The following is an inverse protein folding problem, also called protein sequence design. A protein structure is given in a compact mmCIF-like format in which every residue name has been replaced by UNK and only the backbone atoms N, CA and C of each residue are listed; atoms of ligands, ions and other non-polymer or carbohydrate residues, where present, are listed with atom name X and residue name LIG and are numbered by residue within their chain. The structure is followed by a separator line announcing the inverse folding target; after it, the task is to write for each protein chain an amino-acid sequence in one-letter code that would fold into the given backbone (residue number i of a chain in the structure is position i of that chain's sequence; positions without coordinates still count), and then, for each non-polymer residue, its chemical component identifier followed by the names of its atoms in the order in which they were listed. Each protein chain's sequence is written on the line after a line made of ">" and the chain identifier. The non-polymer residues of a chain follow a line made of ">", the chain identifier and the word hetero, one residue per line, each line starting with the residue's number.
data_IF_203320385322
#
_entry.id   IF_203320385322
#
_cell.length_a   1.000
_cell.length_b   1.000
_cell.length_c   1.000
_cell.angle_alpha   90.00
_cell.angle_beta   90.00
_cell.angle_gamma   90.00
#
_symmetry.space_group_name_H-M   'P 1'
#
loop_
_entity.id
_entity.type
_entity.pdbx_description
1 polymer ?
#
# COMPACT_ATOMS: atom_id res chain seq x y z
N UNK A 1 -31.39 -20.11 -11.05
CA UNK A 1 -30.51 -21.06 -10.54
C UNK A 1 -28.97 -20.89 -10.87
N UNK A 2 -28.08 -20.27 -10.13
CA UNK A 2 -27.80 -20.11 -8.74
C UNK A 2 -27.33 -18.45 -8.73
N UNK A 3 -27.31 -17.70 -7.70
CA UNK A 3 -26.86 -16.22 -7.61
C UNK A 3 -25.62 -17.14 -7.43
N UNK A 4 -24.32 -16.50 -7.74
CA UNK A 4 -22.98 -17.05 -6.91
C UNK A 4 -23.01 -15.75 -6.08
N UNK A 5 -23.08 -16.24 -4.74
CA UNK A 5 -22.95 -15.40 -3.35
C UNK A 5 -21.00 -14.98 -4.03
N UNK A 6 -21.28 -13.81 -4.07
CA UNK A 6 -19.78 -13.29 -4.09
C UNK A 6 -19.05 -13.00 -2.87
N UNK A 7 -18.65 -14.29 -2.39
CA UNK A 7 -18.19 -14.44 -1.14
C UNK A 7 -17.42 -13.10 -0.79
N UNK A 8 -17.75 -12.19 -0.18
CA UNK A 8 -16.69 -10.99 0.55
C UNK A 8 -15.93 -11.75 2.02
N UNK A 9 -14.52 -11.64 1.24
CA UNK A 9 -13.25 -12.25 2.09
C UNK A 9 -13.12 -10.70 2.70
N UNK A 10 -13.07 -11.51 4.37
CA UNK A 10 -12.35 -10.46 5.06
C UNK A 10 -10.95 -9.93 5.05
N UNK A 11 -10.06 -9.99 4.28
CA UNK A 11 -8.80 -9.95 4.11
C UNK A 11 -8.12 -8.62 3.30
N UNK A 12 -6.83 -7.69 3.31
CA UNK A 12 -7.02 -6.60 3.16
C UNK A 12 -6.32 -6.55 1.55
N UNK A 13 -6.01 -7.63 0.99
CA UNK A 13 -5.50 -8.03 -0.18
C UNK A 13 -4.34 -6.67 0.03
N UNK A 14 -4.32 -5.65 -1.26
CA UNK A 14 -2.97 -4.64 -0.95
C UNK A 14 -3.38 -3.36 -0.07
N UNK A 15 -4.36 -3.22 0.46
CA UNK A 15 -4.94 -1.90 0.99
C UNK A 15 -4.20 -2.54 2.76
N UNK A 16 -3.66 -1.00 2.72
CA UNK A 16 -3.10 -0.72 4.14
C UNK A 16 -3.82 -0.81 5.25
N UNK A 17 -3.32 -1.60 6.26
CA UNK A 17 -4.08 -1.41 7.83
C UNK A 17 -4.09 0.06 7.94
N UNK A 18 -5.46 0.52 8.63
CA UNK A 18 -5.17 1.91 8.98
C UNK A 18 -5.88 1.45 10.45
N UNK A 19 -6.02 2.64 11.16
CA UNK A 19 -6.62 3.16 12.89
C UNK A 19 -7.34 2.07 13.02
N UNK A 20 -8.48 1.89 12.34
CA UNK A 20 -9.26 1.40 13.39
C UNK A 20 -9.11 -0.81 12.99
N UNK A 21 -8.35 -0.93 12.45
CA UNK A 21 -7.77 -2.28 12.18
C UNK A 21 -6.85 -2.79 13.57
N UNK A 22 -6.68 -1.80 14.24
CA UNK A 22 -5.45 -2.12 15.49
C UNK A 22 -5.62 -3.62 15.70
N UNK A 23 -6.85 -4.30 16.11
CA UNK A 23 -7.20 -5.40 16.90
C UNK A 23 -6.84 -6.95 15.78
N UNK A 24 -6.17 -6.27 14.57
CA UNK A 24 -6.00 -7.01 13.39
C UNK A 24 -4.96 -6.76 13.21
N UNK A 25 -4.05 -6.09 13.72
CA UNK A 25 -2.60 -5.81 13.61
C UNK A 25 -1.81 -6.46 14.30
N UNK A 26 -0.68 -7.26 13.92
CA UNK A 26 0.18 -8.34 14.98
C UNK A 26 1.56 -8.37 14.30
N UNK A 27 2.79 -8.66 15.46
CA UNK A 27 3.58 -8.97 14.84
C UNK A 27 4.99 -8.02 14.91
N UNK A 28 4.47 -6.74 14.97
CA UNK A 28 5.40 -5.42 15.16
C UNK A 28 5.29 -4.42 16.16
N UNK A 29 4.94 -5.13 17.40
CA UNK A 29 4.82 -4.18 18.04
C UNK A 29 6.51 -3.68 18.64
N UNK A 30 7.19 -3.75 18.42
CA UNK A 30 8.97 -3.39 18.58
C UNK A 30 9.03 -2.40 17.53
N UNK A 31 8.83 -2.72 16.21
CA UNK A 31 9.10 -1.48 15.02
C UNK A 31 7.96 -0.37 15.34
N UNK A 32 7.01 -1.00 15.68
CA UNK A 32 6.04 0.25 16.15
C UNK A 32 6.58 1.19 17.40
N UNK A 33 7.11 0.69 18.59
CA UNK A 33 8.13 1.27 19.51
C UNK A 33 9.00 2.19 19.11
N UNK A 34 9.74 1.41 18.05
CA UNK A 34 10.98 2.05 18.16
C UNK A 34 10.63 3.37 16.75
N UNK A 35 9.57 3.25 16.02
CA UNK A 35 9.29 4.32 15.15
C UNK A 35 8.87 5.54 15.90
N UNK A 36 8.06 5.03 17.09
CA UNK A 36 7.02 6.07 17.66
C UNK A 36 8.64 6.83 18.39
N UNK A 37 9.57 5.97 19.61
CA UNK A 37 10.66 6.68 20.27
C UNK A 37 11.44 7.86 18.76
N UNK A 38 12.10 7.37 18.12
CA UNK A 38 12.62 7.87 16.84
C UNK A 38 11.88 9.40 16.31
N UNK A 39 10.86 9.41 15.92
CA UNK A 39 9.84 10.23 15.25
C UNK A 39 9.84 11.40 16.43
N UNK A 40 9.81 10.76 17.97
CA UNK A 40 9.99 11.82 19.34
C UNK A 40 11.30 12.44 19.48
N UNK A 41 12.47 11.80 18.97
CA UNK A 41 13.39 12.58 19.11
C UNK A 41 14.13 13.38 18.14
N UNK A 42 13.27 13.27 16.88
CA UNK A 42 14.10 14.33 15.58
C UNK A 42 13.41 14.74 14.89
N UNK A 43 13.21 15.68 13.94
CA UNK A 43 12.27 16.25 13.07
C UNK A 43 12.41 15.70 11.67
N UNK A 44 13.68 14.37 11.42
CA UNK A 44 13.10 13.96 10.01
C UNK A 44 13.45 12.17 10.20
N UNK A 45 12.75 11.16 10.09
CA UNK A 45 12.94 10.09 10.39
C UNK A 45 12.61 9.58 8.84
N UNK A 46 13.77 8.64 8.56
CA UNK A 46 13.87 7.88 7.25
C UNK A 46 13.07 6.42 7.57
N UNK A 47 12.54 6.02 7.05
CA UNK A 47 12.00 4.09 6.96
C UNK A 47 11.99 3.60 5.94
N UNK A 48 12.48 2.45 6.23
CA UNK A 48 12.83 2.06 4.62
C UNK A 48 12.78 0.40 4.77
N UNK A 49 12.49 -0.13 3.64
CA UNK A 49 13.00 -1.77 3.71
C UNK A 49 12.06 -2.07 2.56
N UNK A 50 12.13 -3.55 1.68
CA UNK A 50 11.70 -4.22 0.68
C UNK A 50 9.83 -4.24 0.42
N UNK A 51 9.95 -4.10 -0.78
CA UNK A 51 8.51 -4.14 -0.56
C UNK A 51 7.80 -5.89 0.17
N UNK A 52 6.50 -5.06 0.02
CA UNK A 52 5.81 -6.02 0.97
C UNK A 52 6.08 -6.14 2.70
N UNK A 53 6.75 -5.75 3.33
CA UNK A 53 7.29 -5.90 4.05
C UNK A 53 6.20 -4.66 5.24
N UNK A 54 4.89 -4.42 4.96
CA UNK A 54 3.86 -3.82 5.49
C UNK A 54 4.28 -2.15 5.93
N UNK A 55 5.57 -0.91 5.43
CA UNK A 55 5.82 0.32 5.99
C UNK A 55 4.68 1.20 5.85
N UNK A 56 3.70 0.74 5.03
CA UNK A 56 2.42 1.69 5.01
C UNK A 56 1.52 1.53 5.87
N UNK A 57 1.12 0.13 6.29
CA UNK A 57 0.64 -0.50 7.72
C UNK A 57 1.10 -0.38 8.84
N UNK A 58 2.21 0.18 8.96
CA UNK A 58 3.11 0.23 10.01
C UNK A 58 3.29 1.28 10.56
N UNK A 59 2.80 2.34 10.22
CA UNK A 59 2.35 3.63 10.28
C UNK A 59 1.36 3.65 10.02
N UNK A 60 0.05 4.07 9.20
CA UNK A 60 -1.13 3.48 9.14
C UNK A 60 -2.35 3.18 10.04
N UNK A 61 -1.80 2.16 10.60
CA UNK A 61 -2.32 1.34 12.20
C UNK A 61 -1.21 1.80 13.10
N UNK A 62 0.09 0.84 12.84
CA UNK A 62 0.43 1.00 13.99
C UNK A 62 1.07 1.96 14.91
N UNK A 63 1.72 2.96 13.72
CA UNK A 63 2.61 4.26 14.82
C UNK A 63 1.06 5.36 14.88
N UNK A 64 0.02 5.52 13.98
CA UNK A 64 -1.49 5.88 14.66
C UNK A 64 -1.98 5.98 15.57
N UNK A 65 -1.89 4.25 15.94
CA UNK A 65 -2.40 4.02 17.52
C UNK A 65 -1.52 4.47 18.64
N UNK A 66 -0.61 4.19 18.75
CA UNK A 66 0.39 4.94 19.31
C UNK A 66 0.27 6.61 19.70
N UNK A 67 -0.17 7.55 18.65
CA UNK A 67 -1.12 8.96 19.48
C UNK A 67 -2.04 8.67 19.91
N UNK A 68 -2.63 9.91 20.62
CA UNK A 68 -3.81 10.36 21.57
C UNK A 68 -4.39 11.12 19.83
N UNK A 69 -5.37 11.91 20.54
CA UNK A 69 -6.60 11.88 19.76
C UNK A 69 -5.81 13.59 19.30
N UNK A 70 -5.07 14.62 20.45
CA UNK A 70 -4.88 15.40 20.76
C UNK A 70 -3.37 15.13 20.77
N UNK A 71 -2.71 14.51 19.85
CA UNK A 71 -1.41 14.74 19.83
C UNK A 71 -0.70 14.46 17.97
N UNK A 72 -2.04 13.93 17.49
CA UNK A 72 -1.74 13.30 16.17
C UNK A 72 -2.37 14.17 14.99
N UNK A 73 -1.42 15.36 14.61
CA UNK A 73 -1.56 15.64 13.35
C UNK A 73 -0.81 15.17 11.67
N UNK A 74 -1.38 14.00 11.35
CA UNK A 74 -0.84 13.69 10.08
C UNK A 74 -1.24 14.07 8.96
N UNK A 75 -0.50 14.32 8.04
CA UNK A 75 -0.79 14.67 6.53
C UNK A 75 0.40 13.32 5.53
N UNK A 76 -0.52 12.45 5.36
CA UNK A 76 -0.13 11.06 4.37
C UNK A 76 0.00 12.00 3.02
N UNK A 77 1.04 11.69 2.69
CA UNK A 77 1.44 12.58 1.53
C UNK A 77 2.38 11.55 -0.08
N UNK A 78 1.57 11.25 -0.96
CA UNK A 78 2.23 10.64 -2.29
C UNK A 78 2.60 11.23 -3.48
N UNK A 79 3.39 11.12 -4.57
CA UNK A 79 3.75 12.10 -5.32
C UNK A 79 3.07 12.97 -5.92
N UNK A 80 1.48 12.28 -6.76
CA UNK A 80 0.81 12.63 -7.24
C UNK A 80 1.67 13.20 -8.51
N UNK A 81 0.96 14.25 -9.39
CA UNK A 81 2.10 15.29 -10.48
C UNK A 81 3.06 15.47 -9.62
N UNK A 82 3.09 16.26 -8.69
CA UNK A 82 4.63 16.92 -8.30
C UNK A 82 4.11 16.83 -6.81
N UNK A 83 4.94 16.54 -5.89
CA UNK A 83 5.51 16.43 -4.57
C UNK A 83 5.24 17.74 -3.43
N UNK A 84 5.68 18.63 -4.23
CA UNK A 84 5.75 20.07 -3.17
C UNK A 84 4.03 20.35 -3.21
N UNK A 85 3.72 20.22 -4.66
CA UNK A 85 2.30 20.60 -4.76
C UNK A 85 1.54 19.57 -3.67
N UNK A 86 1.52 18.35 -4.27
CA UNK A 86 0.56 17.65 -3.64
C UNK A 86 0.46 17.83 -1.87
N UNK A 87 2.22 18.13 -1.33
CA UNK A 87 2.00 18.62 -0.04
C UNK A 87 0.98 20.12 0.11
N UNK A 88 1.45 20.85 -0.57
CA UNK A 88 0.48 22.06 -0.34
C UNK A 88 -0.95 21.85 -0.35
N UNK A 89 -1.58 20.78 -1.55
CA UNK A 89 -2.90 20.55 -1.84
C UNK A 89 -3.10 19.65 -0.40
N UNK A 90 -2.66 18.96 0.08
CA UNK A 90 -3.07 18.17 1.19
C UNK A 90 -3.13 19.51 2.78
N UNK A 91 -2.04 20.17 2.63
CA UNK A 91 -2.12 21.35 3.28
C UNK A 91 -3.20 21.96 3.46
N UNK A 92 -3.91 22.96 2.09
CA UNK A 92 -4.88 23.46 2.04
C UNK A 92 -5.91 22.70 2.30
N UNK A 93 -6.55 21.68 2.06
CA UNK A 93 -7.50 21.04 2.10
C UNK A 93 -7.85 20.91 3.95
N UNK A 94 -6.41 20.66 4.83
CA UNK A 94 -6.98 20.60 5.95
C UNK A 94 -7.01 21.86 6.53
N UNK A 95 -6.73 22.89 6.52
CA UNK A 95 -7.35 24.15 6.49
C UNK A 95 -8.09 24.38 6.09
N UNK A 96 -8.94 24.37 5.04
CA UNK A 96 -10.38 24.33 4.34
C UNK A 96 -10.95 23.64 5.21
N UNK A 97 -10.91 22.79 5.98
CA UNK A 97 -12.03 22.19 6.94
C UNK A 97 -12.41 22.98 8.31
N UNK A 98 -11.25 23.75 8.58
CA UNK A 98 -11.38 24.97 9.34
C UNK A 98 -11.81 26.25 9.28
N UNK A 99 -11.89 26.17 8.06
CA UNK A 99 -12.29 28.10 7.32
C UNK A 99 -11.09 28.95 7.18
N UNK A 100 -10.08 28.12 7.18
CA UNK A 100 -8.88 28.86 6.81
C UNK A 100 -8.06 28.62 5.01
N UNK A 101 -7.85 29.21 4.76
CA UNK A 101 -6.85 29.12 3.54
C UNK A 101 -5.48 29.99 3.69
N UNK A 102 -4.67 28.69 2.95
CA UNK A 102 -3.52 28.92 2.45
C UNK A 102 -3.15 29.77 1.15
N UNK A 103 -2.27 31.04 0.79
CA UNK A 103 -2.12 31.35 -0.19
C UNK A 103 -1.50 30.82 -1.32
N UNK A 104 -1.76 31.39 -2.75
CA UNK A 104 -1.27 30.33 -3.85
C UNK A 104 0.66 30.82 -3.69
N UNK A 105 1.39 30.11 -3.91
CA UNK A 105 2.68 30.49 -4.06
C UNK A 105 3.36 30.13 -2.10
N UNK A 106 2.77 29.46 -1.29
CA UNK A 106 3.24 29.06 -0.33
C UNK A 106 4.10 28.25 -0.24
N UNK A 107 4.95 28.37 0.54
CA UNK A 107 6.03 27.57 1.09
C UNK A 107 5.73 26.33 1.90
N UNK A 108 6.03 25.15 1.71
CA UNK A 108 6.29 24.11 2.83
C UNK A 108 6.35 24.55 4.39
N UNK A 109 6.93 25.59 4.81
CA UNK A 109 7.17 26.32 6.19
C UNK A 109 5.97 27.17 6.47
N UNK A 110 5.63 28.02 5.93
CA UNK A 110 4.62 28.72 5.41
C UNK A 110 2.81 27.65 5.53
N UNK A 111 3.11 26.83 5.39
CA UNK A 111 2.17 25.92 5.30
C UNK A 111 1.60 24.92 6.51
N UNK A 112 2.44 24.60 6.82
CA UNK A 112 2.87 23.78 8.12
C UNK A 112 2.73 24.71 9.32
N UNK A 113 3.40 25.89 9.31
CA UNK A 113 2.69 27.24 10.38
C UNK A 113 1.43 27.53 10.60
N UNK A 114 1.14 27.48 9.44
CA UNK A 114 -0.62 27.79 9.77
C UNK A 114 -1.42 26.43 10.49
N UNK A 115 -1.27 25.29 9.68
CA UNK A 115 -1.56 24.14 10.05
C UNK A 115 -1.38 24.20 11.74
N UNK A 116 0.03 24.16 12.63
CA UNK A 116 0.07 24.05 13.78
C UNK A 116 -0.77 25.23 14.41
N UNK A 117 -0.70 26.85 14.02
CA UNK A 117 -1.67 27.80 14.61
C UNK A 117 -2.74 27.06 14.85
N UNK A 118 -3.36 26.80 13.75
CA UNK A 118 -4.99 26.29 13.63
C UNK A 118 -5.62 25.06 14.48
N UNK A 119 -4.52 23.99 15.03
CA UNK A 119 -5.18 23.28 15.95
C UNK A 119 -4.33 22.87 17.32
N UNK A 120 -2.82 23.62 17.02
CA UNK A 120 -1.86 23.87 18.56
C UNK A 120 -1.07 22.36 18.53
N UNK A 121 -1.23 21.38 17.30
CA UNK A 121 -0.71 19.93 17.65
C UNK A 121 0.71 19.87 16.60
N UNK A 122 1.63 19.36 17.07
CA UNK A 122 2.77 19.11 16.09
C UNK A 122 2.04 18.29 14.76
N UNK A 123 2.72 19.10 13.35
CA UNK A 123 2.45 18.34 12.27
C UNK A 123 3.21 17.47 11.94
N UNK A 124 2.77 15.81 11.76
CA UNK A 124 3.30 15.13 11.13
C UNK A 124 3.38 14.84 9.46
N UNK A 125 4.35 15.36 8.54
CA UNK A 125 4.49 15.20 7.49
C UNK A 125 5.07 13.75 7.23
N UNK A 126 4.03 13.10 7.01
CA UNK A 126 4.24 11.48 5.85
C UNK A 126 3.82 11.13 4.63
N UNK A 127 5.84 11.04 3.62
CA UNK A 127 5.65 11.35 2.53
C UNK A 127 5.83 9.15 2.22
N UNK A 128 5.01 8.83 1.75
CA UNK A 128 4.71 7.61 1.84
C UNK A 128 5.02 7.24 0.06
N UNK A 129 5.30 5.63 -0.36
CA UNK A 129 6.19 5.63 -1.26
C UNK A 129 7.39 6.69 -2.40
N UNK A 130 7.65 7.64 -1.23
CA UNK A 130 9.11 7.80 -1.47
C UNK A 130 9.89 8.34 -3.14
N UNK A 131 9.77 7.05 -3.32
CA UNK A 131 11.19 6.93 -4.02
C UNK A 131 10.11 7.20 -5.91
N UNK A 132 8.73 7.40 -5.58
CA UNK A 132 8.30 7.87 -6.85
C UNK A 132 8.50 9.75 -7.19
N UNK A 133 9.60 10.52 -6.22
CA UNK A 133 10.05 11.08 -6.37
C UNK A 133 11.65 11.11 -7.43
N UNK A 134 12.36 9.91 -7.65
CA UNK A 134 13.14 9.41 -7.97
C UNK A 134 12.72 9.19 -9.49
N UNK A 135 11.76 8.14 -9.50
CA UNK A 135 10.95 7.50 -10.77
C UNK A 135 10.76 8.57 -11.75
N UNK A 136 9.71 9.10 -11.38
CA UNK A 136 9.14 10.15 -12.10
C UNK A 136 8.71 11.41 -11.78
N UNK A 137 9.51 12.52 -10.87
CA UNK A 137 9.95 13.62 -11.13
C UNK A 137 11.40 13.79 -11.40
N UNK A 138 11.23 15.41 -12.19
CA UNK A 138 12.44 15.60 -13.01
C UNK A 138 13.42 16.34 -12.04
N UNK A 139 14.87 15.65 -11.79
CA UNK A 139 16.01 15.70 -11.01
C UNK A 139 16.57 17.69 -11.21
N UNK A 140 15.93 18.31 -11.96
CA UNK A 140 16.42 19.55 -12.06
C UNK A 140 15.73 20.92 -11.21
N UNK A 141 14.52 20.34 -12.11
CA UNK A 141 13.28 21.22 -11.05
C UNK A 141 12.37 20.50 -9.76
N UNK A 142 11.79 19.13 -9.87
CA UNK A 142 11.28 18.99 -8.53
C UNK A 142 12.10 18.15 -7.73
N UNK A 143 12.91 17.57 -8.00
CA UNK A 143 13.63 16.68 -6.70
C UNK A 143 14.57 17.69 -6.32
N UNK A 144 14.92 18.82 -6.65
CA UNK A 144 15.59 19.59 -6.44
C UNK A 144 14.90 20.56 -6.02
N UNK A 145 14.33 21.61 -6.08
CA UNK A 145 13.06 22.37 -5.22
C UNK A 145 12.80 21.50 -3.77
N UNK A 146 12.10 20.51 -4.08
CA UNK A 146 11.30 20.02 -2.92
C UNK A 146 12.68 19.73 -1.65
N UNK A 147 13.79 18.96 -2.00
CA UNK A 147 14.70 19.03 -1.42
C UNK A 147 15.19 20.63 -0.37
N UNK A 148 15.56 21.43 -1.17
CA UNK A 148 16.11 22.74 -0.98
C UNK A 148 14.25 22.90 0.14
N UNK A 149 13.40 23.34 -0.28
CA UNK A 149 12.44 23.30 0.86
C UNK A 149 12.13 22.47 2.14
N UNK A 150 11.99 21.41 2.00
CA UNK A 150 12.49 19.90 2.88
C UNK A 150 13.76 20.72 4.01
N UNK A 151 14.65 21.17 3.47
CA UNK A 151 15.65 21.59 4.52
C UNK A 151 15.48 23.18 4.77
N UNK A 152 15.24 23.75 4.40
CA UNK A 152 14.36 25.29 5.20
C UNK A 152 13.31 24.57 6.01
N UNK A 153 12.55 24.16 6.19
CA UNK A 153 11.36 23.05 6.44
C UNK A 153 11.90 22.20 8.11
N UNK A 154 13.04 21.87 7.79
CA UNK A 154 13.20 21.05 8.98
C UNK A 154 14.55 22.21 9.52
N UNK A 155 15.21 23.15 9.07
CA UNK A 155 16.14 24.17 10.24
C UNK A 155 15.00 25.01 10.54
N UNK A 156 13.81 25.50 10.19
CA UNK A 156 12.79 26.15 11.14
C UNK A 156 12.22 25.91 11.89
N UNK A 157 12.31 27.10 12.59
CA UNK A 157 11.46 26.87 14.39
C UNK A 157 10.18 26.02 13.90
N UNK A 158 9.36 25.48 13.15
CA UNK A 158 7.98 25.15 13.01
C UNK A 158 8.25 23.69 14.11
N UNK A 159 6.57 23.51 14.60
CA UNK A 159 6.12 22.23 15.49
C UNK A 159 5.99 20.99 14.30
N UNK A 160 7.31 20.51 13.06
CA UNK A 160 6.87 19.76 12.25
C UNK A 160 7.39 18.68 12.43
N UNK A 161 7.31 17.22 11.79
CA UNK A 161 8.26 15.87 11.99
C UNK A 161 7.86 15.82 10.39
N UNK A 162 9.21 14.81 10.48
CA UNK A 162 8.52 14.47 8.54
C UNK A 162 9.20 12.92 8.94
N UNK A 163 8.38 12.18 8.45
CA UNK A 163 9.03 11.05 8.18
C UNK A 163 8.79 10.58 6.34
N UNK A 164 10.35 10.29 6.42
CA UNK A 164 9.98 9.43 4.54
C UNK A 164 10.03 8.15 4.64
N UNK A 165 9.17 7.34 3.55
CA UNK A 165 9.10 6.08 3.37
C UNK A 165 9.52 5.88 2.33
N UNK A 166 10.29 4.54 1.94
CA UNK A 166 10.84 4.49 0.87
C UNK A 166 11.55 2.65 0.64
N UNK A 167 11.18 2.18 0.03
CA UNK A 167 11.64 1.11 -0.65
C UNK A 167 13.58 1.26 -0.68
N UNK A 168 14.21 -0.15 -0.37
CA UNK A 168 15.23 -0.02 0.14
C UNK A 168 16.32 0.13 -0.75
N UNK A 169 16.38 -0.07 -2.07
CA UNK A 169 16.66 -0.05 -3.51
C UNK A 169 16.79 1.06 -3.76
N UNK A 170 15.71 2.02 -3.66
CA UNK A 170 16.08 3.64 -3.68
C UNK A 170 16.85 4.31 -2.55
N UNK A 171 17.34 3.67 -1.70
CA UNK A 171 17.94 4.73 -0.41
C UNK A 171 19.48 4.91 -0.85
N UNK A 172 19.81 4.32 -2.17
CA UNK A 172 21.22 4.82 -2.85
C UNK A 172 21.13 6.33 -3.06
N UNK A 173 20.00 6.75 -3.98
CA UNK A 173 19.64 7.64 -4.80
C UNK A 173 19.43 8.55 -3.97
N UNK A 174 19.14 8.77 -2.35
CA UNK A 174 18.83 9.41 -1.39
C UNK A 174 19.69 9.89 -1.13
N UNK A 175 21.25 9.41 -1.42
CA UNK A 175 22.58 10.07 -0.51
C UNK A 175 22.69 11.56 -0.98
N UNK A 176 22.21 11.51 -2.59
CA UNK A 176 22.71 12.81 -3.68
C UNK A 176 22.25 14.20 -2.56
N UNK A 177 21.02 13.74 -1.77
CA UNK A 177 20.62 15.04 -1.25
C UNK A 177 21.26 15.55 0.21
N UNK A 178 22.26 14.77 1.18
CA UNK A 178 23.30 14.51 2.00
C UNK A 178 23.78 15.96 1.47
N UNK A 179 24.07 16.42 0.75
CA UNK A 179 24.87 17.94 0.67
C UNK A 179 24.02 19.17 0.80
N UNK A 180 22.21 18.72 0.89
CA UNK A 180 21.37 19.54 1.39
C UNK A 180 20.99 19.75 2.74
N UNK A 181 20.81 18.42 3.16
CA UNK A 181 20.23 17.71 4.33
C UNK A 181 21.04 16.94 4.93
N UNK A 182 22.34 17.14 5.84
CA UNK A 182 23.07 16.61 5.73
C UNK A 182 22.70 15.43 7.17
N UNK A 183 21.83 15.68 7.93
CA UNK A 183 21.38 14.85 8.99
C UNK A 183 20.40 14.01 8.08
N UNK A 184 20.26 13.60 7.00
CA UNK A 184 19.03 12.85 6.10
C UNK A 184 19.09 11.14 6.68
N UNK A 185 20.39 11.00 6.97
CA UNK A 185 20.60 9.18 7.10
C UNK A 185 20.49 8.97 8.72
N UNK A 186 20.98 10.12 9.46
CA UNK A 186 21.10 10.26 11.19
C UNK A 186 19.91 9.11 12.03
N UNK A 187 18.74 9.80 11.29
CA UNK A 187 17.55 9.01 12.09
C UNK A 187 16.71 8.02 11.16
N UNK A 188 17.45 7.02 10.96
CA UNK A 188 16.81 5.46 10.33
C UNK A 188 16.24 4.69 10.78
N UNK A 189 15.49 4.13 10.85
CA UNK A 189 14.32 2.79 10.66
C UNK A 189 14.30 1.73 9.90
N UNK A 190 15.45 0.67 9.52
CA UNK A 190 15.09 -0.68 8.23
C UNK A 190 13.66 -1.55 8.93
N UNK A 191 13.02 -1.85 8.18
CA UNK A 191 11.88 -2.65 8.43
C UNK A 191 12.17 -3.45 7.45
N UNK A 192 12.72 -4.69 7.92
CA UNK A 192 12.84 -6.25 8.07
C UNK A 192 11.69 -6.93 7.85
N UNK A 193 11.89 -7.94 6.66
CA UNK A 193 10.34 -8.85 6.24
C UNK A 193 10.47 -9.53 7.74
N UNK A 194 9.31 -10.24 7.79
CA UNK A 194 8.88 -10.75 9.01
C UNK A 194 9.43 -12.00 9.44
N UNK A 195 9.85 -12.23 10.85
CA UNK A 195 10.57 -13.72 10.97
C UNK A 195 9.29 -14.40 11.19
N UNK A 196 9.53 -16.08 10.95
CA UNK A 196 8.56 -17.29 11.22
C UNK A 196 7.72 -16.66 12.50
N UNK A 197 8.28 -16.58 14.06
CA UNK A 197 7.50 -16.14 15.11
C UNK A 197 6.73 -15.13 14.96
N UNK A 198 7.39 -14.03 13.78
CA UNK A 198 5.90 -13.05 13.83
C UNK A 198 5.03 -13.31 13.20
N UNK A 199 5.46 -13.99 12.06
CA UNK A 199 4.38 -14.44 10.93
C UNK A 199 3.68 -15.83 11.70
N UNK A 200 3.96 -16.00 12.92
CA UNK A 200 3.02 -17.48 13.38
C UNK A 200 2.17 -16.26 13.90
N UNK A 201 2.71 -14.95 14.54
CA UNK A 201 1.57 -14.41 15.64
C UNK A 201 0.14 -13.82 14.92
N UNK A 202 0.84 -13.53 13.50
CA UNK A 202 -0.03 -12.54 12.03
C UNK A 202 -0.86 -13.70 12.06
N UNK A 203 -0.92 -14.98 11.67
CA UNK A 203 -1.80 -15.62 10.74
C UNK A 203 -2.64 -16.24 12.07
N UNK A 204 -2.24 -16.88 13.33
CA UNK A 204 -3.13 -17.34 14.43
C UNK A 204 -3.78 -16.00 15.03
N UNK A 205 -2.93 -15.11 15.37
CA UNK A 205 -3.80 -13.39 15.68
C UNK A 205 -4.86 -13.20 14.41
N UNK A 206 -5.16 -12.98 13.02
CA UNK A 206 -5.83 -13.18 12.05
C UNK A 206 -7.04 -13.99 12.13
N UNK A 207 -6.28 -15.62 11.97
CA UNK A 207 -7.76 -16.29 11.69
C UNK A 207 -7.98 -16.93 13.04
N UNK A 208 -7.63 -16.10 14.29
CA UNK A 208 -8.67 -16.07 15.41
C UNK A 208 -9.59 -15.25 15.43
N UNK A 209 -9.39 -14.37 14.93
CA UNK A 209 -10.34 -12.78 15.32
C UNK A 209 -11.75 -13.20 14.82
N UNK A 210 -12.66 -12.87 15.70
CA UNK A 210 -14.03 -13.51 15.67
C UNK A 210 -14.53 -12.79 14.79
N UNK A 211 -14.52 -11.81 14.02
CA UNK A 211 -14.72 -11.39 12.99
C UNK A 211 -14.75 -12.13 11.25
N UNK A 212 -13.87 -12.74 11.58
CA UNK A 212 -13.49 -13.75 10.07
C UNK A 212 -14.11 -14.76 10.11
N UNK A 213 -15.36 -15.06 11.38
CA UNK A 213 -15.48 -16.39 11.53
C UNK A 213 -14.72 -17.58 11.18
N UNK A 214 -13.49 -18.01 11.30
CA UNK A 214 -13.03 -19.01 10.93
C UNK A 214 -12.99 -20.16 12.38
N UNK A 215 -12.88 -21.14 12.21
CA UNK A 215 -12.18 -22.49 12.85
C UNK A 215 -11.52 -22.97 12.57
N UNK A 216 -10.14 -22.99 13.48
CA UNK A 216 -8.94 -23.49 13.37
C UNK A 216 -9.07 -24.51 14.04
N UNK A 217 -8.96 -25.66 13.77
CA UNK A 217 -8.94 -26.92 15.08
C UNK A 217 -7.08 -27.00 15.11
N UNK A 218 -6.19 -26.75 14.39
CA UNK A 218 -4.91 -27.08 14.52
C UNK A 218 -4.26 -25.75 14.06
N UNK A 219 -4.27 -25.01 15.36
CA UNK A 219 -3.44 -23.54 14.84
C UNK A 219 -2.22 -23.05 14.01
N UNK A 220 -1.92 -23.78 15.04
CA UNK A 220 -0.08 -23.61 14.82
C UNK A 220 0.52 -24.67 13.92
N UNK A 221 -0.21 -25.52 13.56
CA UNK A 221 0.49 -26.47 12.69
C UNK A 221 -0.14 -25.95 11.14
N UNK A 222 -1.46 -25.13 11.02
CA UNK A 222 -1.99 -24.47 10.15
C UNK A 222 -1.38 -23.60 9.38
N UNK A 223 -0.54 -22.94 10.67
CA UNK A 223 -0.16 -21.55 10.30
C UNK A 223 1.55 -22.19 10.32
N UNK A 224 2.19 -22.63 10.26
CA UNK A 224 3.37 -23.31 9.87
C UNK A 224 2.78 -24.07 8.37
N UNK A 225 2.14 -24.68 8.42
CA UNK A 225 1.81 -24.95 6.55
C UNK A 225 1.39 -23.93 5.94
N UNK A 226 0.92 -22.91 6.12
CA UNK A 226 0.58 -21.32 5.41
C UNK A 226 2.18 -21.07 5.31
N UNK A 227 3.07 -20.65 6.18
CA UNK A 227 4.07 -20.19 5.65
C UNK A 227 5.00 -20.97 5.47
N UNK A 228 5.19 -22.02 5.47
CA UNK A 228 5.88 -23.32 4.23
C UNK A 228 5.33 -23.11 3.15
N UNK A 229 4.26 -22.81 2.68
CA UNK A 229 3.66 -23.02 1.24
C UNK A 229 3.50 -21.15 0.92
N UNK A 230 3.88 -20.46 1.66
CA UNK A 230 4.27 -19.25 0.71
C UNK A 230 5.49 -18.31 0.95
N UNK A 231 6.70 -19.30 1.47
CA UNK A 231 7.55 -18.40 1.57
C UNK A 231 8.18 -19.07 0.77
N UNK A 232 9.76 -18.02 0.31
CA UNK A 232 10.37 -17.88 -1.23
C UNK A 232 11.57 -18.83 -0.72
N UNK A 233 12.55 -19.14 -2.22
CA UNK A 233 13.76 -19.54 -2.08
C UNK A 233 14.61 -19.44 -1.00
N UNK A 234 13.73 -18.08 -0.32
CA UNK A 234 15.32 -17.51 0.91
C UNK A 234 14.23 -17.84 1.98
N UNK A 235 12.80 -18.65 2.10
CA UNK A 235 12.40 -18.67 3.14
C UNK A 235 11.84 -17.49 4.09
N UNK A 236 11.59 -16.29 3.19
CA UNK A 236 11.02 -15.68 2.93
C UNK A 236 10.04 -15.12 2.82
N UNK A 237 8.90 -14.31 3.12
CA UNK A 237 7.74 -14.32 3.00
C UNK A 237 7.19 -12.72 3.10
N UNK A 238 6.24 -12.67 1.79
CA UNK A 238 6.11 -10.98 0.91
C UNK A 238 4.23 -11.36 2.46
N UNK A 239 4.25 -10.31 2.88
CA UNK A 239 3.26 -9.99 3.62
C UNK A 239 1.63 -9.85 2.64
N UNK A 240 2.57 -9.43 0.93
CA UNK A 240 0.83 -9.47 0.32
C UNK A 240 0.76 -10.59 -0.15
N UNK A 241 1.54 -11.46 -0.13
CA UNK A 241 1.38 -12.97 -0.81
C UNK A 241 0.45 -13.61 0.59
N UNK A 242 0.49 -13.35 1.70
CA UNK A 242 -0.03 -14.05 2.85
C UNK A 242 -1.38 -13.20 3.27
N UNK A 243 -1.58 -12.45 2.42
CA UNK A 243 -3.06 -11.42 2.55
C UNK A 243 -4.02 -12.45 1.26
N UNK A 244 -3.58 -12.55 -0.15
CA UNK A 244 -3.92 -13.47 -1.17
C UNK A 244 -3.92 -14.97 -1.09
N UNK A 245 -3.10 -15.84 -0.20
CA UNK A 245 -3.07 -16.92 0.06
C UNK A 245 -4.34 -16.82 0.97
N UNK A 246 -4.46 -16.35 2.45
CA UNK A 246 -5.55 -15.88 3.38
C UNK A 246 -6.63 -16.13 2.61
N UNK A 247 -7.11 -15.13 1.69
CA UNK A 247 -8.08 -15.02 0.84
C UNK A 247 -8.56 -15.83 -0.22
N UNK A 248 -7.04 -16.92 -0.50
CA UNK A 248 -7.97 -17.95 -1.39
C UNK A 248 -8.26 -19.50 -0.46
N UNK A 249 -7.98 -19.44 0.71
CA UNK A 249 -8.18 -20.53 1.58
C UNK A 249 -9.54 -20.28 1.89
N UNK A 250 -9.85 -18.97 2.26
CA UNK A 250 -11.19 -18.61 2.63
C UNK A 250 -12.13 -19.00 1.77
N UNK A 251 -11.80 -18.55 0.76
CA UNK A 251 -13.34 -18.70 -0.31
C UNK A 251 -13.42 -19.97 -0.66
N UNK A 252 -11.94 -21.02 -0.51
CA UNK A 252 -12.21 -22.74 -0.76
C UNK A 252 -12.68 -23.64 0.79
N UNK A 253 -12.69 -22.87 1.95
CA UNK A 253 -13.10 -23.72 3.16
C UNK A 253 -14.21 -23.95 2.72
N UNK A 254 -14.57 -25.35 3.57
CA UNK A 254 -16.08 -25.76 3.61
C UNK A 254 -16.36 -24.83 4.58
N UNK A 255 -17.95 -25.07 5.06
CA UNK A 255 -18.53 -23.85 5.82
C UNK A 255 -19.49 -25.21 6.39
N UNK A 256 -19.68 -24.51 8.00
CA UNK A 256 -20.14 -25.32 8.93
C UNK A 256 -20.70 -24.55 10.08
N UNK A 257 -22.27 -24.29 10.20
CA UNK A 257 -22.38 -23.61 11.20
C UNK A 257 -22.28 -21.66 11.27
N UNK A 258 -21.90 -21.69 9.92
CA UNK A 258 -21.78 -20.31 10.02
C UNK A 258 -20.80 -20.08 9.51
N UNK A 259 -19.63 -21.16 10.11
CA UNK A 259 -18.24 -21.07 10.31
C UNK A 259 -16.66 -21.32 9.00
N UNK A 260 -15.82 -21.09 8.94
CA UNK A 260 -15.42 -21.29 7.26
C UNK A 260 -14.06 -22.50 8.11
N UNK A 261 -14.13 -23.38 7.98
CA UNK A 261 -13.16 -24.28 8.58
C UNK A 261 -11.81 -24.09 7.71
N UNK A 262 -10.91 -23.94 8.61
CA UNK A 262 -9.38 -24.32 8.06
C UNK A 262 -8.58 -25.23 9.09
N UNK A 263 -8.55 -26.39 8.29
CA UNK A 263 -7.59 -27.09 8.72
C UNK A 263 -6.43 -27.09 7.76
N UNK A 264 -5.51 -28.34 8.06
CA UNK A 264 -4.32 -28.43 7.81
C UNK A 264 -4.23 -29.06 5.93
N UNK A 265 -5.39 -29.75 5.37
CA UNK A 265 -5.59 -30.43 4.39
C UNK A 265 -6.04 -29.51 3.33
N UNK A 266 -7.00 -27.98 3.80
CA UNK A 266 -6.83 -26.97 2.96
C UNK A 266 -6.02 -26.53 2.89
N UNK A 267 -4.85 -26.00 3.42
CA UNK A 267 -3.67 -25.50 3.30
C UNK A 267 -2.96 -26.85 2.45
N UNK A 268 -2.42 -27.78 2.93
CA UNK A 268 -1.92 -28.82 1.72
C UNK A 268 -2.76 -28.81 0.78
N UNK A 269 -3.77 -28.92 0.10
CA UNK A 269 -4.50 -28.95 -1.27
C UNK A 269 -4.39 -27.59 -2.24
N UNK A 270 -4.05 -26.11 -1.25
CA UNK A 270 -3.68 -25.23 -1.54
C UNK A 270 -2.42 -25.38 -2.58
N UNK A 271 -1.64 -25.70 -2.14
CA UNK A 271 0.07 -25.99 -2.26
C UNK A 271 0.70 -24.84 -2.21
N UNK A 272 1.39 -24.10 -3.47
CA UNK A 272 2.37 -23.26 -3.47
C UNK A 272 2.33 -21.82 -3.54
N UNK A 273 2.54 -20.69 -3.54
CA UNK A 273 1.93 -19.63 -3.60
C UNK A 273 1.93 -19.42 -5.21
N UNK A 274 3.46 -19.61 -6.24
CA UNK A 274 3.11 -19.32 -6.98
C UNK A 274 1.79 -19.75 -8.16
N UNK A 275 1.29 -21.51 -7.42
CA UNK A 275 -0.24 -21.95 -8.20
C UNK A 275 -1.23 -20.69 -7.43
N UNK A 276 -1.54 -20.46 -6.85
CA UNK A 276 -2.49 -19.98 -5.98
C UNK A 276 -2.49 -18.52 -6.48
N UNK A 277 -1.66 -17.80 -7.07
CA UNK A 277 -1.74 -16.70 -7.36
C UNK A 277 -2.12 -16.75 -8.82
N UNK A 278 -1.51 -18.18 -9.62
CA UNK A 278 -2.25 -17.98 -10.98
C UNK A 278 -3.76 -18.33 -11.07
N UNK A 279 -4.32 -19.02 -9.94
CA UNK A 279 -5.44 -19.65 -9.98
C UNK A 279 -6.06 -18.56 -9.72
N UNK A 280 -5.87 -17.53 -8.89
CA UNK A 280 -6.71 -16.29 -7.67
C UNK A 280 -6.62 -15.28 -9.50
N UNK A 281 -5.70 -15.12 -10.25
CA UNK A 281 -5.37 -13.99 -11.27
C UNK A 281 -6.95 -14.56 -12.10
N UNK A 282 -6.27 -16.30 -12.72
CA UNK A 282 -7.45 -16.68 -13.84
C UNK A 282 -8.50 -16.86 -13.13
N UNK A 283 -9.02 -16.91 -11.95
CA UNK A 283 -10.34 -16.49 -11.81
C UNK A 283 -10.79 -15.02 -11.43
N UNK A 284 -10.09 -14.13 -11.05
CA UNK A 284 -10.45 -12.66 -10.90
C UNK A 284 -10.64 -11.89 -12.72
N UNK A 285 -10.09 -12.45 -13.64
CA UNK A 285 -9.63 -12.57 -15.29
C UNK A 285 -10.88 -13.14 -16.02
N UNK A 286 -11.29 -14.27 -15.39
CA UNK A 286 -12.51 -15.09 -15.78
C UNK A 286 -14.13 -14.02 -15.86
N UNK A 287 -14.02 -13.80 -14.24
CA UNK A 287 -15.12 -12.78 -14.07
C UNK A 287 -15.02 -11.63 -14.68
N UNK A 288 -14.35 -10.97 -15.13
CA UNK A 288 -13.98 -9.74 -16.09
C UNK A 288 -14.32 -9.82 -17.90
N UNK A 289 -14.03 -11.29 -18.24
CA UNK A 289 -14.23 -11.36 -19.28
C UNK A 289 -15.45 -11.96 -19.77
N UNK A 290 -16.13 -12.06 -18.90
CA UNK A 290 -17.25 -12.89 -19.44
C UNK A 290 -18.11 -11.60 -19.15
N UNK A 291 -17.73 -10.92 -18.34
CA UNK A 291 -19.21 -9.55 -18.17
C UNK A 291 -18.58 -8.47 -19.82
N UNK A 292 -17.06 -8.53 -20.10
CA UNK A 292 -16.94 -8.21 -21.48
C UNK A 292 -17.73 -8.62 -22.30
N UNK A 293 -18.06 -9.98 -22.47
CA UNK A 293 -18.43 -10.96 -23.45
C UNK A 293 -19.82 -10.26 -23.57
N UNK A 294 -20.55 -10.96 -22.35
CA UNK A 294 -21.84 -10.27 -21.86
C UNK A 294 -22.16 -8.87 -22.08
N UNK A 295 -21.97 -7.89 -21.83
CA UNK A 295 -22.53 -6.64 -21.33
C UNK A 295 -21.49 -5.80 -22.68
N UNK A 296 -20.23 -5.89 -23.49
CA UNK A 296 -19.51 -4.82 -23.99
C UNK A 296 -19.29 -5.43 -25.38
N UNK A 297 -20.14 -7.11 -25.61
CA UNK A 297 -20.16 -7.98 -26.71
C UNK A 297 -18.97 -8.04 -27.57
N UNK A 298 -17.74 -8.32 -26.82
CA UNK A 298 -16.09 -8.79 -27.24
C UNK A 298 -16.53 -10.27 -28.08
N UNK A 299 -16.04 -10.94 -29.21
CA UNK A 299 -16.34 -11.52 -29.24
C UNK A 299 -15.25 -12.56 -28.78
N UNK A 300 -13.97 -12.61 -28.71
CA UNK A 300 -13.21 -12.83 -27.67
C UNK A 300 -12.28 -11.99 -26.70
N UNK A 301 -12.95 -12.04 -25.06
CA UNK A 301 -12.30 -11.39 -24.59
C UNK A 301 -11.51 -11.97 -23.78
N UNK A 302 -10.44 -12.91 -24.31
CA UNK A 302 -9.51 -13.62 -23.70
C UNK A 302 -8.40 -13.34 -23.76
N UNK A 303 -7.74 -12.83 -22.26
CA UNK A 303 -6.45 -12.59 -21.88
C UNK A 303 -6.45 -10.83 -22.53
N UNK A 304 -7.65 -9.95 -22.40
CA UNK A 304 -7.62 -8.48 -22.74
C UNK A 304 -7.71 -7.67 -21.30
N UNK A 305 -8.36 -8.42 -20.40
CA UNK A 305 -7.26 -7.41 -19.40
C UNK A 305 -6.59 -8.07 -18.55
N UNK A 306 -5.76 -8.82 -18.94
CA UNK A 306 -4.35 -9.29 -18.77
C UNK A 306 -2.95 -8.52 -19.39
N UNK A 307 -3.92 -8.11 -20.76
CA UNK A 307 -2.97 -7.08 -21.70
C UNK A 307 -2.96 -5.73 -20.77
N UNK A 308 -4.27 -5.13 -20.31
CA UNK A 308 -4.22 -3.92 -20.02
C UNK A 308 -3.90 -3.48 -18.62
N UNK A 309 -3.54 -4.84 -17.66
CA UNK A 309 -3.00 -4.77 -16.55
C UNK A 309 -1.15 -4.79 -16.56
N UNK A 310 -1.04 -5.87 -17.87
CA UNK A 310 0.90 -5.43 -18.18
C UNK A 310 1.17 -3.83 -18.24
N UNK A 311 0.33 -3.53 -18.85
CA UNK A 311 0.25 -2.12 -19.33
C UNK A 311 1.12 -0.87 -18.09
N UNK A 312 0.49 -1.62 -16.94
CA UNK A 312 0.31 -0.49 -15.78
C UNK A 312 1.57 -1.37 -14.53
N UNK A 313 2.60 -2.37 -15.84
CA UNK A 313 3.93 -2.83 -15.11
C UNK A 313 4.68 -2.66 -15.99
N UNK A 314 6.13 -2.59 -15.05
CA UNK A 314 7.64 -1.91 -15.62
C UNK A 314 8.16 -3.20 -16.34
N UNK A 315 8.79 -3.05 -17.12
CA UNK A 315 10.08 -4.49 -17.37
C UNK A 315 10.61 -5.12 -16.31
N UNK A 316 10.58 -4.60 -15.32
CA UNK A 316 11.35 -5.42 -13.75
C UNK A 316 10.08 -5.37 -13.08
N UNK A 317 8.70 -5.84 -13.86
CA UNK A 317 7.87 -6.69 -12.73
C UNK A 317 7.05 -5.74 -11.96
N UNK A 318 7.45 -4.54 -11.59
CA UNK A 318 7.38 -3.26 -10.56
C UNK A 318 5.93 -2.35 -10.71
N UNK A 319 4.84 -2.45 -10.02
CA UNK A 319 3.93 -0.99 -10.46
C UNK A 319 4.16 0.14 -11.61
N UNK A 320 3.78 0.29 -11.97
CA UNK A 320 3.53 1.89 -12.25
C UNK A 320 2.35 2.97 -12.39
N UNK A 321 2.71 3.78 -11.75
CA UNK A 321 1.37 5.24 -11.85
C UNK A 321 1.39 5.90 -12.66
N UNK A 322 0.20 5.41 -13.49
CA UNK A 322 0.37 5.79 -15.04
C UNK A 322 -1.58 6.70 -15.01
N UNK A 323 -1.09 7.84 -15.61
CA UNK A 323 -2.26 8.61 -15.95
C UNK A 323 -3.28 7.71 -17.36
N UNK A 324 -4.25 8.05 -17.47
CA UNK A 324 -5.57 7.81 -18.22
C UNK A 324 -5.08 7.96 -19.51
N UNK A 325 -4.41 8.98 -19.90
CA UNK A 325 -4.01 9.06 -21.52
C UNK A 325 -2.45 8.24 -21.56
N UNK A 326 -1.69 7.69 -20.33
CA UNK A 326 -0.46 7.54 -20.68
C UNK A 326 -1.14 5.64 -20.85
N UNK A 327 -1.89 5.10 -20.23
CA UNK A 327 -2.52 4.00 -20.81
C UNK A 327 -3.35 3.97 -21.92
N UNK A 328 -3.56 4.66 -22.22
CA UNK A 328 -4.35 4.74 -23.79
C UNK A 328 -3.31 4.29 -24.90
N UNK A 329 -1.80 5.30 -24.83
CA UNK A 329 -1.32 5.45 -25.70
C UNK A 329 -0.58 4.60 -25.57
N UNK A 330 -0.15 3.31 -24.63
CA UNK A 330 0.57 2.23 -24.48
C UNK A 330 -0.57 1.47 -25.01
N UNK A 331 -1.68 1.32 -25.07
CA UNK A 331 -2.91 0.31 -25.25
C UNK A 331 -2.82 0.47 -27.03
N UNK A 332 -2.67 1.42 -27.27
CA UNK A 332 -2.47 1.53 -29.16
C UNK A 332 -1.42 1.05 -29.87
N UNK A 333 -0.35 0.59 -28.98
CA UNK A 333 1.01 0.28 -29.17
C UNK A 333 0.63 -1.66 -29.17
N UNK A 334 -0.33 -2.34 -28.69
CA UNK A 334 -0.94 -3.55 -28.78
C UNK A 334 -1.42 -4.22 -29.89
N UNK A 335 -1.44 -5.26 -30.52
CA UNK A 335 -2.25 -5.81 -31.55
C UNK A 335 -3.37 -5.30 -32.06
N UNK A 336 -3.73 -4.56 -32.85
CA UNK A 336 -4.80 -3.80 -33.22
C UNK A 336 -6.78 -4.79 -33.60
N UNK A 337 -6.16 -5.55 -33.23
CA UNK A 337 -7.52 -7.14 -33.74
C UNK A 337 -7.90 -6.53 -32.41
N UNK A 338 -7.74 -6.19 -30.67
CA UNK A 338 -8.05 -6.08 -29.84
C UNK A 338 -8.95 -5.09 -29.35
N UNK A 339 -9.32 -4.50 -30.50
CA UNK A 339 -10.47 -3.15 -30.36
C UNK A 339 -10.64 -2.68 -28.97
N UNK A 340 -9.37 -2.28 -27.91
CA UNK A 340 -9.93 -1.76 -26.56
C UNK A 340 -10.28 -0.39 -26.99
N UNK A 341 -11.63 -0.07 -26.48
CA UNK A 341 -12.25 1.21 -26.32
C UNK A 341 -11.98 1.75 -25.60
N UNK A 342 -11.95 3.06 -25.28
CA UNK A 342 -11.82 3.86 -23.81
C UNK A 342 -12.95 3.13 -23.08
N UNK A 343 -13.85 2.80 -23.21
CA UNK A 343 -15.02 1.89 -22.22
C UNK A 343 -14.76 0.81 -21.56
N UNK A 344 -14.02 0.27 -22.57
CA UNK A 344 -13.75 -1.10 -22.07
C UNK A 344 -12.45 -0.76 -21.29
N UNK A 345 -11.28 0.13 -20.93
CA UNK A 345 -10.77 0.44 -20.10
C UNK A 345 -11.25 1.05 -19.11
N UNK A 346 -12.16 2.00 -19.26
CA UNK A 346 -12.83 2.05 -17.78
C UNK A 346 -13.05 0.82 -16.94
N UNK A 347 -14.21 0.61 -17.77
CA UNK A 347 -14.40 -0.62 -16.91
C UNK A 347 -13.63 -1.82 -16.32
N UNK A 348 -12.23 -1.83 -17.21
CA UNK A 348 -11.29 -2.68 -16.99
C UNK A 348 -10.31 -2.13 -15.52
N UNK A 349 -10.22 -1.07 -15.62
CA UNK A 349 -9.73 -0.26 -14.46
C UNK A 349 -11.17 0.06 -13.08
N UNK A 350 -11.66 -0.04 -13.14
CA UNK A 350 -12.50 0.04 -12.34
C UNK A 350 -13.32 -1.53 -11.74
N UNK A 351 -13.09 -2.49 -12.28
CA UNK A 351 -13.17 -3.55 -11.84
C UNK A 351 -11.50 -4.47 -11.23
N UNK A 352 -10.75 -4.04 -11.60
CA UNK A 352 -9.63 -3.77 -11.06
C UNK A 352 -9.53 -3.04 -9.56
N UNK A 353 -9.97 -1.88 -9.66
CA UNK A 353 -10.12 -1.33 -8.11
C UNK A 353 -11.14 -2.16 -7.10
N UNK A 354 -12.15 -2.54 -7.78
CA UNK A 354 -13.52 -3.27 -6.91
C UNK A 354 -12.23 -4.63 -6.61
N UNK A 355 -11.77 -5.10 -7.50
CA UNK A 355 -11.30 -6.66 -6.71
C UNK A 355 -9.56 -6.06 -6.28
N UNK A 356 -9.19 -4.78 -6.00
CA UNK A 356 -8.11 -4.50 -5.31
C UNK A 356 -6.97 -5.01 -6.14
N UNK A 357 -7.13 -5.11 -7.46
CA UNK A 357 -5.30 -5.24 -7.67
C UNK A 357 -5.05 -3.86 -7.93
N UNK A 358 -5.35 -3.01 -7.85
CA UNK A 358 -4.79 -1.74 -8.42
C UNK A 358 -5.25 -0.93 -6.98
N UNK A 359 -4.37 0.73 -6.99
CA UNK A 359 -4.98 1.48 -5.81
C UNK A 359 -5.01 2.45 -7.09
N UNK A 360 -6.41 3.16 -7.23
CA UNK A 360 -6.70 4.46 -7.92
C UNK A 360 -6.25 5.41 -6.99
N UNK A 361 -5.28 6.15 -7.44
CA UNK A 361 -5.02 7.71 -6.67
C UNK A 361 -6.09 8.65 -7.52
N UNK A 362 -6.71 9.22 -6.01
CA UNK A 362 -8.04 10.44 -6.68
C UNK A 362 -7.32 11.54 -7.32
#
# INVERSE_FOLDING_TARGET
>A
MSKTEVIRSPFKFLDPYGKEDRHLFFGRDREIEQLYERIQSAKLLLVYGASGTGKTSLINCGLTNRFGDTDWNPLFIRRGEDLTIATLTEIRKQLKVKGKKLPAGSTLEEGVTQLFWTRYIPVYLIFDQFEELFIQGDPETEQKLFFEQLSQLLQSETFCRVILVLREEYLAWLSHFELVIPELFDNRLRIEKMGERQLLQVIEGTLGAQEFAIELPQPEAIAHQIINNISDERREVDLTDLQVYLDHLYRRASENNGRRIFDIQLAEDAGEMKNVLSEFLDEQLEGIEKKLKEEFKIEDPHGLPLDIFFTLVTDEMTKRTLDREQILNRLDQLPPERHITPRILDYCLTEFNRLRLLNQLD
#
